data_IF_470330004679
#
_entry.id   IF_470330004679
#
_cell.length_a   1.000
_cell.length_b   1.000
_cell.length_c   1.000
_cell.angle_alpha   90.00
_cell.angle_beta   90.00
_cell.angle_gamma   90.00
#
_symmetry.space_group_name_H-M   'P 1'
#
loop_
_entity.id
_entity.type
_entity.pdbx_description
1 polymer ?
#
# COMPACT_ATOMS: atom_id res chain seq x y z
N UNK A 1 -4.32 -12.78 13.66
CA UNK A 1 -4.57 -12.72 14.97
C UNK A 1 -6.50 -12.60 15.25
N UNK A 2 -6.95 -12.86 16.41
CA UNK A 2 -8.17 -12.67 16.60
C UNK A 2 -8.48 -11.15 17.63
N UNK A 3 -9.33 -10.79 17.28
CA UNK A 3 -9.35 -9.01 18.39
C UNK A 3 -10.67 -10.26 18.94
N UNK A 4 -10.26 -9.99 20.53
CA UNK A 4 -10.86 -10.68 21.33
C UNK A 4 -11.54 -9.74 22.74
N UNK A 5 -12.89 -9.47 22.14
CA UNK A 5 -13.56 -8.27 22.87
C UNK A 5 -14.95 -8.63 23.98
N UNK A 6 -15.06 -7.81 25.08
CA UNK A 6 -16.66 -7.82 25.43
C UNK A 6 -17.95 -7.59 25.02
N UNK A 7 -18.85 -7.55 24.97
CA UNK A 7 -19.96 -7.35 23.95
C UNK A 7 -20.21 -5.57 24.80
N UNK A 8 -19.61 -5.21 25.56
CA UNK A 8 -20.17 -3.88 26.17
C UNK A 8 -19.01 -3.09 25.21
N UNK A 9 -17.93 -3.22 24.93
CA UNK A 9 -17.05 -2.62 24.25
C UNK A 9 -17.28 -3.07 22.95
N UNK A 10 -17.49 -3.79 22.49
CA UNK A 10 -17.96 -3.89 21.16
C UNK A 10 -19.28 -3.22 20.68
N UNK A 11 -20.21 -3.11 21.75
CA UNK A 11 -20.92 -2.00 21.54
C UNK A 11 -20.75 -0.68 21.47
N UNK A 12 -20.33 -0.38 22.09
CA UNK A 12 -19.77 0.82 23.02
C UNK A 12 -18.55 1.55 21.99
N UNK A 13 -17.92 1.14 21.19
CA UNK A 13 -16.64 1.72 20.66
C UNK A 13 -16.55 1.38 19.17
N UNK A 14 -17.08 -0.29 18.89
CA UNK A 14 -17.10 -0.80 17.47
C UNK A 14 -18.19 -0.60 16.57
N UNK A 15 -19.14 -1.09 16.97
CA UNK A 15 -20.47 -0.90 16.07
C UNK A 15 -20.90 0.11 16.31
N UNK A 16 -20.88 1.14 16.65
CA UNK A 16 -22.00 2.32 16.93
C UNK A 16 -21.74 2.90 15.24
N UNK A 17 -20.41 3.03 14.67
CA UNK A 17 -20.29 3.91 13.62
C UNK A 17 -21.08 3.40 12.19
N UNK A 18 -20.83 1.76 12.50
CA UNK A 18 -22.00 0.98 11.87
C UNK A 18 -23.20 0.81 11.58
N UNK A 19 -23.50 0.85 12.69
CA UNK A 19 -25.33 1.44 13.59
C UNK A 19 -26.13 2.62 12.92
N UNK A 20 -24.89 3.78 12.45
CA UNK A 20 -25.48 4.85 12.22
C UNK A 20 -25.24 4.86 10.81
N UNK A 21 -24.57 3.94 10.41
CA UNK A 21 -24.24 3.92 8.78
C UNK A 21 -25.68 3.26 8.53
N UNK A 22 -25.90 2.16 8.77
CA UNK A 22 -27.12 1.08 8.50
C UNK A 22 -28.44 1.81 8.85
N UNK A 23 -28.69 2.37 10.21
CA UNK A 23 -30.02 3.16 10.21
C UNK A 23 -30.27 4.34 9.96
N UNK A 24 -29.45 5.14 10.40
CA UNK A 24 -29.01 6.63 9.69
C UNK A 24 -29.02 7.13 7.76
N UNK A 25 -27.92 6.71 7.82
CA UNK A 25 -27.39 6.63 6.44
C UNK A 25 -27.85 5.55 4.96
N UNK A 26 -28.85 4.69 5.86
CA UNK A 26 -29.12 3.46 4.90
C UNK A 26 -28.03 3.13 3.53
N UNK A 27 -26.71 2.72 4.29
CA UNK A 27 -25.83 2.39 3.45
C UNK A 27 -26.41 0.96 2.34
N UNK A 28 -26.02 0.90 1.26
CA UNK A 28 -26.21 -0.13 -0.03
C UNK A 28 -24.91 -1.49 0.46
N UNK A 29 -23.82 -1.45 1.03
CA UNK A 29 -23.08 -2.26 0.98
C UNK A 29 -22.60 -2.50 2.67
N UNK A 30 -22.23 -3.32 3.35
CA UNK A 30 -21.38 -3.56 4.11
C UNK A 30 -19.91 -4.60 3.93
N UNK A 31 -19.12 -4.34 4.31
CA UNK A 31 -17.89 -5.10 3.85
C UNK A 31 -17.34 -5.98 5.59
N UNK A 32 -17.04 -7.52 5.50
CA UNK A 32 -16.55 -7.81 6.79
C UNK A 32 -15.20 -7.70 6.60
N UNK A 33 -14.55 -7.54 7.54
CA UNK A 33 -12.72 -7.74 7.65
C UNK A 33 -12.29 -8.91 7.44
N UNK A 34 -10.85 -9.14 7.93
CA UNK A 34 -9.93 -9.94 7.45
C UNK A 34 -9.91 -10.70 9.17
N UNK A 35 -10.30 -9.96 10.10
CA UNK A 35 -9.56 -10.48 11.60
C UNK A 35 -11.24 -11.39 11.75
N UNK A 36 -10.45 -12.33 12.73
CA UNK A 36 -11.90 -13.11 13.82
C UNK A 36 -12.02 -12.00 14.43
N UNK A 37 -13.43 -12.25 14.68
CA UNK A 37 -14.36 -11.63 16.00
C UNK A 37 -14.79 -12.54 17.34
N UNK A 38 -14.14 -12.28 18.32
CA UNK A 38 -13.92 -13.50 19.56
C UNK A 38 -14.08 -14.89 19.04
N UNK A 39 -13.04 -15.29 18.23
CA UNK A 39 -12.51 -16.52 17.85
C UNK A 39 -12.96 -16.93 16.28
N UNK A 40 -14.32 -16.07 16.17
CA UNK A 40 -14.92 -16.59 14.72
C UNK A 40 -14.33 -15.67 13.79
N UNK A 41 -14.49 -15.59 12.58
CA UNK A 41 -14.11 -15.19 11.11
C UNK A 41 -15.21 -14.34 10.87
N UNK A 42 -14.74 -12.78 10.40
CA UNK A 42 -15.98 -12.11 10.34
C UNK A 42 -16.95 -12.58 9.29
N UNK A 43 -16.52 -13.17 8.14
CA UNK A 43 -17.04 -13.94 6.72
C UNK A 43 -18.13 -14.81 7.65
N UNK A 44 -18.01 -15.36 8.60
CA UNK A 44 -18.66 -16.59 8.99
C UNK A 44 -19.87 -16.25 10.71
N UNK A 45 -19.31 -14.62 11.03
CA UNK A 45 -19.86 -14.60 12.71
C UNK A 45 -21.11 -14.41 12.14
N UNK A 46 -21.98 -15.46 13.03
CA UNK A 46 -23.58 -15.20 12.90
C UNK A 46 -23.87 -13.97 13.61
N UNK A 47 -23.60 -13.54 15.14
CA UNK A 47 -23.99 -12.34 15.70
C UNK A 47 -23.60 -11.54 14.90
N UNK A 48 -22.81 -11.41 14.60
CA UNK A 48 -22.44 -9.66 13.92
C UNK A 48 -23.91 -9.87 12.96
N UNK A 49 -23.32 -11.26 11.90
CA UNK A 49 -23.90 -10.55 10.32
C UNK A 49 -25.50 -10.89 10.59
N UNK A 50 -26.00 -12.02 10.98
CA UNK A 50 -27.33 -12.35 11.33
C UNK A 50 -27.92 -11.63 12.57
N UNK A 51 -27.47 -11.79 13.77
CA UNK A 51 -27.81 -11.50 14.66
C UNK A 51 -28.47 -9.78 15.00
N UNK A 52 -26.97 -8.91 14.43
CA UNK A 52 -27.06 -7.81 14.64
C UNK A 52 -27.08 -6.74 13.69
N UNK A 53 -26.59 -6.76 12.32
CA UNK A 53 -26.53 -6.33 11.37
C UNK A 53 -27.92 -6.40 10.47
N UNK A 54 -28.80 -7.75 9.92
CA UNK A 54 -29.39 -8.31 9.35
C UNK A 54 -30.73 -8.13 10.36
N UNK A 55 -30.71 -8.85 11.35
CA UNK A 55 -31.53 -8.98 12.86
C UNK A 55 -32.06 -7.56 13.40
N UNK A 56 -30.93 -7.13 13.84
CA UNK A 56 -31.37 -6.17 15.01
C UNK A 56 -31.97 -4.79 14.11
N UNK A 57 -30.61 -4.61 13.58
CA UNK A 57 -30.51 -3.26 12.35
C UNK A 57 -31.79 -3.10 11.65
N UNK A 58 -31.89 -4.32 11.05
CA UNK A 58 -33.00 -4.75 10.17
C UNK A 58 -32.57 -4.19 8.81
N UNK A 59 -30.72 -4.12 8.64
CA UNK A 59 -30.11 -4.16 7.13
C UNK A 59 -30.91 -4.57 6.04
N UNK A 60 -30.86 -4.24 5.07
CA UNK A 60 -31.46 -4.89 3.87
C UNK A 60 -30.51 -4.56 2.18
N UNK A 61 -29.27 -4.15 2.22
CA UNK A 61 -28.18 -3.74 1.67
C UNK A 61 -27.57 -5.67 1.14
N UNK A 62 -26.35 -5.54 0.48
CA UNK A 62 -25.30 -6.65 0.83
C UNK A 62 -23.98 -6.45 1.69
N UNK A 63 -24.14 -7.76 2.49
CA UNK A 63 -22.85 -8.06 3.15
C UNK A 63 -21.85 -9.26 2.13
N UNK A 64 -20.42 -8.23 2.03
CA UNK A 64 -19.49 -8.94 1.22
C UNK A 64 -18.15 -9.12 2.37
N UNK A 65 -17.28 -9.99 1.37
CA UNK A 65 -16.29 -10.01 2.41
C UNK A 65 -15.49 -9.24 1.82
N UNK A 66 -14.19 -8.70 2.67
CA UNK A 66 -13.13 -8.39 2.05
C UNK A 66 -12.21 -9.40 1.03
N UNK A 67 -11.37 -8.81 0.44
CA UNK A 67 -10.89 -9.62 -0.70
C UNK A 67 -10.44 -10.90 -0.02
N UNK A 68 -10.69 -11.92 -0.48
CA UNK A 68 -9.99 -13.04 -0.29
C UNK A 68 -10.25 -13.63 1.16
N UNK A 69 -10.99 -12.83 2.09
CA UNK A 69 -11.18 -12.87 3.30
C UNK A 69 -12.55 -14.02 4.08
N UNK A 70 -12.60 -15.24 3.18
CA UNK A 70 -13.62 -16.18 3.08
C UNK A 70 -12.78 -17.14 3.11
N UNK A 71 -12.95 -18.29 4.46
CA UNK A 71 -12.11 -19.49 5.01
C UNK A 71 -13.09 -20.70 4.80
N UNK A 72 -14.64 -20.89 4.75
CA UNK A 72 -15.10 -21.78 4.76
C UNK A 72 -17.00 -21.03 4.45
N UNK A 73 -17.27 -21.80 3.21
CA UNK A 73 -17.96 -21.77 2.05
C UNK A 73 -19.67 -22.14 2.66
N UNK A 74 -19.54 -23.05 3.52
CA UNK A 74 -20.61 -23.56 4.19
C UNK A 74 -21.23 -22.72 5.43
N UNK A 75 -20.00 -22.35 6.57
CA UNK A 75 -20.14 -21.72 7.64
C UNK A 75 -20.36 -19.98 7.07
N UNK A 76 -20.09 -19.74 6.14
CA UNK A 76 -20.00 -18.29 5.42
C UNK A 76 -21.52 -17.82 4.59
N UNK A 77 -21.68 -19.04 3.87
CA UNK A 77 -23.21 -19.28 4.13
C UNK A 77 -24.32 -18.90 4.70
N UNK A 78 -24.31 -19.85 5.99
CA UNK A 78 -24.75 -19.72 7.30
C UNK A 78 -24.50 -18.89 7.96
N UNK A 79 -23.45 -18.19 8.34
CA UNK A 79 -22.84 -17.27 8.92
C UNK A 79 -23.53 -15.97 8.29
N UNK A 80 -24.18 -15.63 7.32
CA UNK A 80 -25.12 -14.47 6.68
C UNK A 80 -23.84 -13.61 5.58
N UNK A 81 -22.72 -14.42 5.27
CA UNK A 81 -21.72 -13.46 3.77
C UNK A 81 -22.69 -13.60 2.23
N UNK A 82 -23.56 -12.67 1.94
CA UNK A 82 -23.89 -12.80 0.63
C UNK A 82 -23.01 -12.57 -0.94
N UNK A 83 -21.88 -11.91 -0.34
CA UNK A 83 -21.29 -12.13 -1.28
C UNK A 83 -19.48 -12.35 -1.30
N UNK A 84 -19.47 -13.18 -1.97
CA UNK A 84 -17.62 -13.62 -1.81
C UNK A 84 -16.49 -12.68 -2.74
N UNK A 85 -15.68 -11.86 -2.50
CA UNK A 85 -14.52 -11.33 -2.80
C UNK A 85 -13.33 -11.83 -3.15
N UNK A 86 -12.71 -11.79 -4.29
CA UNK A 86 -12.95 -11.10 -5.24
C UNK A 86 -13.70 -11.99 -6.61
N UNK A 87 -13.66 -13.29 -6.26
CA UNK A 87 -14.43 -14.17 -6.82
C UNK A 87 -14.89 -15.86 -6.04
N UNK A 88 -15.88 -16.53 -6.29
CA UNK A 88 -16.96 -17.42 -5.51
C UNK A 88 -15.13 -18.30 -5.32
N UNK A 89 -14.26 -18.73 -4.60
CA UNK A 89 -13.62 -19.63 -4.52
C UNK A 89 -14.56 -20.84 -3.29
N UNK A 90 -15.11 -20.20 -2.24
CA UNK A 90 -15.51 -21.09 -1.30
C UNK A 90 -17.19 -21.32 -1.25
N UNK A 91 -17.70 -20.25 -1.66
CA UNK A 91 -19.08 -19.88 -1.85
C UNK A 91 -19.59 -20.08 -3.21
N UNK A 92 -18.81 -21.06 -3.90
CA UNK A 92 -19.10 -21.69 -5.19
C UNK A 92 -19.78 -22.44 -5.22
N UNK A 93 -19.96 -23.08 -6.54
CA UNK A 93 -21.26 -24.28 -7.00
C UNK A 93 -20.68 -25.43 -6.54
N UNK A 94 -19.44 -25.54 -6.78
CA UNK A 94 -18.58 -26.99 -6.38
C UNK A 94 -18.85 -27.23 -5.08
N UNK A 95 -18.90 -26.08 -4.16
CA UNK A 95 -18.94 -26.31 -2.56
C UNK A 95 -19.96 -26.34 -1.91
N UNK A 96 -20.91 -25.94 -2.11
CA UNK A 96 -22.45 -25.01 -2.36
C UNK A 96 -23.03 -26.26 -2.77
N UNK A 97 -23.39 -26.79 -3.34
CA UNK A 97 -24.33 -27.53 -4.21
C UNK A 97 -24.33 -29.37 -3.56
N UNK A 98 -22.97 -29.81 -2.75
CA UNK A 98 -23.50 -30.73 -1.96
C UNK A 98 -23.64 -30.69 -0.82
N UNK A 99 -22.75 -29.50 -0.52
CA UNK A 99 -24.22 -29.16 1.09
C UNK A 99 -25.46 -28.68 0.92
N UNK A 100 -26.24 -28.58 -0.08
CA UNK A 100 -27.28 -28.04 -0.32
C UNK A 100 -28.01 -29.72 -0.07
N UNK A 101 -27.78 -30.64 -1.14
CA UNK A 101 -28.14 -31.72 -0.99
C UNK A 101 -28.39 -32.63 -0.10
N UNK A 102 -26.91 -32.09 1.08
CA UNK A 102 -26.55 -32.88 2.39
C UNK A 102 -27.58 -31.99 3.59
N UNK A 103 -28.37 -30.88 3.44
CA UNK A 103 -28.78 -30.20 4.02
C UNK A 103 -27.92 -29.38 5.00
N UNK A 104 -26.87 -29.28 4.68
CA UNK A 104 -25.64 -28.04 5.57
C UNK A 104 -26.08 -26.76 5.32
N UNK A 105 -26.89 -26.99 3.96
CA UNK A 105 -27.05 -25.34 3.92
C UNK A 105 -28.61 -25.45 2.95
N UNK A 106 -29.14 -24.86 3.28
CA UNK A 106 -30.63 -24.62 2.82
C UNK A 106 -30.84 -23.83 1.58
N UNK A 107 -32.31 -23.98 0.55
CA UNK A 107 -32.10 -23.59 -0.52
C UNK A 107 -32.93 -21.66 0.07
N UNK A 108 -33.41 -22.16 0.87
CA UNK A 108 -33.96 -20.52 1.49
C UNK A 108 -32.36 -19.74 1.89
N UNK A 109 -31.50 -20.48 2.63
CA UNK A 109 -30.25 -19.50 2.75
C UNK A 109 -29.74 -19.13 1.52
N UNK A 110 -29.65 -20.00 0.20
CA UNK A 110 -29.30 -19.37 -0.57
C UNK A 110 -30.23 -17.96 -1.49
N UNK A 111 -30.89 -18.35 -2.13
CA UNK A 111 -32.05 -17.57 -1.91
C UNK A 111 -32.39 -15.90 -1.23
N UNK A 112 -32.03 -16.34 -0.41
CA UNK A 112 -32.03 -14.86 0.39
C UNK A 112 -30.45 -13.86 -0.18
N UNK A 113 -29.73 -14.79 -0.37
CA UNK A 113 -28.21 -14.24 -0.41
C UNK A 113 -28.55 -13.49 -2.03
N UNK A 114 -29.27 -14.51 -2.99
CA UNK A 114 -29.34 -13.72 -4.61
C UNK A 114 -30.10 -12.52 -4.46
N UNK A 115 -30.86 -12.74 -3.56
CA UNK A 115 -32.44 -11.59 -3.31
C UNK A 115 -31.52 -10.16 -2.92
N UNK A 116 -30.36 -10.37 -1.99
CA UNK A 116 -30.07 -8.92 -1.31
C UNK A 116 -29.12 -8.53 -2.87
N UNK A 117 -28.47 -9.55 -3.28
CA UNK A 117 -27.13 -9.34 -4.41
C UNK A 117 -28.63 -8.26 -5.15
N UNK A 118 -29.68 -8.76 -6.16
CA UNK A 118 -30.17 -8.59 -7.22
C UNK A 118 -30.87 -6.94 -6.27
N UNK A 119 -31.44 -7.40 -5.07
CA UNK A 119 -32.21 -6.06 -4.37
C UNK A 119 -31.55 -4.81 -4.51
N UNK A 120 -29.87 -5.01 -4.23
CA UNK A 120 -28.89 -3.67 -4.30
C UNK A 120 -28.80 -3.32 -6.43
N UNK A 121 -28.33 -4.34 -7.40
CA UNK A 121 -28.89 -4.08 -8.43
C UNK A 121 -29.92 -3.00 -8.97
N UNK A 122 -31.01 -3.59 -8.58
CA UNK A 122 -32.13 -3.14 -9.24
C UNK A 122 -32.84 -1.74 -8.17
N UNK A 123 -32.24 -1.49 -6.72
CA UNK A 123 -32.09 -0.16 -6.21
C UNK A 123 -31.04 0.60 -6.87
N UNK A 124 -30.25 0.91 -7.50
CA UNK A 124 -28.80 1.69 -7.96
C UNK A 124 -29.34 1.58 -9.27
N UNK A 125 -30.36 1.41 -10.21
CA UNK A 125 -30.69 0.68 -11.44
C UNK A 125 -29.30 0.38 -12.32
N UNK A 126 -28.57 -0.73 -11.64
CA UNK A 126 -27.91 -1.13 -12.31
C UNK A 126 -27.82 -2.41 -13.00
N UNK A 127 -29.10 -2.39 -13.36
CA UNK A 127 -29.33 -3.83 -14.21
C UNK A 127 -30.01 -2.74 -15.52
N UNK A 128 -30.70 -1.81 -15.64
CA UNK A 128 -31.54 -1.11 -16.75
C UNK A 128 -31.06 0.00 -16.82
N UNK A 129 -30.14 0.58 -16.05
CA UNK A 129 -29.55 2.18 -16.28
C UNK A 129 -27.57 2.00 -17.01
N UNK A 130 -27.64 2.90 -18.06
CA UNK A 130 -26.49 3.40 -18.30
C UNK A 130 -25.52 3.82 -17.07
N UNK A 131 -24.29 3.33 -16.71
CA UNK A 131 -23.49 3.75 -15.51
C UNK A 131 -22.77 4.84 -15.41
N UNK A 132 -22.50 5.43 -16.93
CA UNK A 132 -21.74 6.44 -16.90
C UNK A 132 -22.45 7.68 -17.85
N UNK A 133 -22.19 8.68 -16.58
CA UNK A 133 -22.96 10.25 -17.28
C UNK A 133 -21.74 10.46 -18.02
N UNK A 134 -21.95 11.10 -18.85
CA UNK A 134 -20.86 11.34 -20.02
C UNK A 134 -20.83 13.02 -20.14
N UNK A 135 -21.87 13.12 -19.45
CA UNK A 135 -22.08 14.87 -18.69
C UNK A 135 -21.22 15.13 -17.86
N UNK A 136 -20.74 14.90 -17.26
CA UNK A 136 -19.75 14.57 -16.11
C UNK A 136 -18.40 14.73 -16.46
N UNK A 137 -17.84 15.00 -16.71
CA UNK A 137 -16.22 14.90 -17.30
C UNK A 137 -15.29 14.29 -16.28
N UNK A 138 -14.39 13.22 -16.74
CA UNK A 138 -13.69 12.29 -15.82
C UNK A 138 -12.84 13.16 -14.55
N UNK A 139 -12.03 14.66 -15.16
CA UNK A 139 -11.48 15.50 -14.48
C UNK A 139 -12.23 16.42 -14.40
N UNK A 140 -13.01 16.67 -13.06
CA UNK A 140 -14.35 17.51 -12.84
C UNK A 140 -14.10 18.37 -12.03
N UNK A 141 -14.02 20.00 -12.90
CA UNK A 141 -13.27 20.84 -11.74
C UNK A 141 -14.17 21.02 -10.18
N UNK A 142 -15.59 20.66 -10.21
CA UNK A 142 -16.41 20.86 -9.40
C UNK A 142 -15.85 19.95 -8.08
N UNK A 143 -15.47 18.85 -8.80
CA UNK A 143 -14.78 17.65 -7.41
C UNK A 143 -13.43 18.24 -7.17
N UNK A 144 -12.48 18.71 -7.69
CA UNK A 144 -10.86 19.70 -7.52
C UNK A 144 -11.29 20.64 -6.35
N UNK A 145 -12.30 21.46 -6.62
CA UNK A 145 -12.76 22.18 -5.18
C UNK A 145 -13.13 21.91 -4.28
N UNK A 146 -13.96 20.56 -4.26
CA UNK A 146 -14.65 20.41 -3.08
C UNK A 146 -13.04 19.56 -2.65
N UNK A 147 -12.40 18.58 -3.33
CA UNK A 147 -11.61 18.23 -2.64
C UNK A 147 -10.56 19.44 -1.59
N UNK A 148 -10.08 20.52 -2.35
CA UNK A 148 -9.58 21.61 -2.00
C UNK A 148 -10.30 22.24 -0.89
N UNK A 149 -11.21 21.96 -0.65
CA UNK A 149 -11.94 22.66 0.58
C UNK A 149 -12.46 21.99 1.62
N UNK A 150 -11.89 20.36 1.24
CA UNK A 150 -12.20 19.36 2.05
C UNK A 150 -10.85 19.17 3.16
N UNK A 151 -9.55 19.33 2.02
CA UNK A 151 -8.44 19.40 2.66
C UNK A 151 -8.24 20.81 3.29
N UNK A 152 -8.26 22.07 2.94
CA UNK A 152 -8.60 23.26 3.72
C UNK A 152 -9.30 22.87 5.29
N UNK A 153 -10.60 22.18 5.14
CA UNK A 153 -11.11 22.23 6.41
C UNK A 153 -10.46 20.80 7.67
N UNK A 154 -9.65 20.11 7.06
CA UNK A 154 -9.12 19.03 7.54
C UNK A 154 -7.80 19.64 8.45
N UNK A 155 -7.21 20.70 7.98
CA UNK A 155 -5.85 20.72 8.52
C UNK A 155 -6.14 21.50 10.21
N UNK A 156 -5.23 21.43 11.17
CA UNK A 156 -5.56 21.70 12.61
C UNK A 156 -4.35 22.20 13.02
N UNK A 157 -4.62 23.26 13.51
CA UNK A 157 -3.09 24.14 13.77
C UNK A 157 -2.80 23.96 15.31
N UNK A 158 -1.81 23.06 15.42
CA UNK A 158 -0.86 22.80 16.71
C UNK A 158 -0.84 23.31 17.81
N UNK A 159 -0.02 24.20 16.89
CA UNK A 159 1.47 25.10 17.79
C UNK A 159 1.27 26.58 16.57
N UNK A 160 0.90 27.63 17.17
CA UNK A 160 1.32 29.19 16.60
C UNK A 160 1.66 29.72 18.26
N UNK A 161 3.46 29.85 18.22
CA UNK A 161 4.32 31.12 19.02
C UNK A 161 4.03 32.36 18.42
N UNK A 162 4.56 33.58 19.26
CA UNK A 162 4.67 34.47 18.88
C UNK A 162 4.23 35.06 17.23
N UNK A 163 3.02 34.81 16.69
CA UNK A 163 2.20 34.98 15.62
C UNK A 163 2.43 35.44 14.49
N UNK A 164 3.57 33.84 14.56
CA UNK A 164 4.38 33.31 13.34
C UNK A 164 3.42 33.26 12.31
N UNK A 165 2.14 32.59 12.26
CA UNK A 165 1.04 32.26 11.72
C UNK A 165 0.16 33.56 11.69
N UNK A 166 -0.93 33.71 10.75
CA UNK A 166 -0.74 33.58 9.31
C UNK A 166 0.67 34.23 8.80
N UNK A 167 1.13 33.41 8.21
CA UNK A 167 2.54 34.49 7.29
C UNK A 167 2.37 36.13 6.90
N UNK A 168 3.20 36.94 7.18
CA UNK A 168 2.86 38.32 7.06
C UNK A 168 3.39 38.50 6.23
N UNK A 169 2.93 40.29 5.20
CA UNK A 169 3.39 40.51 3.84
C UNK A 169 4.63 41.09 4.03
N UNK A 170 5.77 40.97 4.90
CA UNK A 170 7.03 41.30 5.32
C UNK A 170 7.71 39.97 5.02
N UNK A 171 7.74 38.80 4.96
CA UNK A 171 7.90 37.95 4.77
C UNK A 171 8.12 37.63 3.05
N UNK A 172 9.14 37.34 2.64
CA UNK A 172 10.00 37.67 1.36
C UNK A 172 10.67 36.14 0.95
N UNK A 173 11.70 36.15 1.66
CA UNK A 173 12.27 35.05 1.63
C UNK A 173 11.89 33.68 2.23
N UNK A 174 11.49 32.31 1.37
CA UNK A 174 10.83 30.87 2.33
C UNK A 174 11.89 30.02 2.27
N UNK A 175 12.53 29.36 2.85
CA UNK A 175 13.14 28.41 2.74
C UNK A 175 11.87 27.05 3.23
N UNK A 176 11.83 26.56 1.88
CA UNK A 176 10.59 25.06 1.95
C UNK A 176 11.83 23.92 2.15
N UNK A 177 11.79 22.88 3.25
CA UNK A 177 12.76 22.32 3.58
C UNK A 177 11.71 21.10 3.90
N UNK A 178 12.19 19.55 3.29
CA UNK A 178 11.67 18.67 4.06
C UNK A 178 11.39 17.17 2.88
N UNK A 179 10.96 16.05 2.78
CA UNK A 179 10.61 15.24 1.74
C UNK A 179 9.14 15.00 0.94
N UNK A 180 8.44 16.21 2.51
CA UNK A 180 6.86 16.05 1.72
C UNK A 180 6.52 17.09 0.81
N UNK A 181 7.49 18.27 0.83
CA UNK A 181 6.99 19.33 0.31
C UNK A 181 6.62 19.69 -1.13
N UNK A 182 7.49 18.77 -1.99
CA UNK A 182 7.57 18.40 -3.65
C UNK A 182 6.93 17.61 -4.09
N UNK A 183 6.04 17.06 -2.93
CA UNK A 183 5.06 15.67 -3.49
C UNK A 183 3.38 15.59 -3.27
N UNK A 184 2.73 15.03 -3.73
CA UNK A 184 1.81 14.31 -3.75
C UNK A 184 1.60 13.16 -1.91
N UNK A 185 1.14 13.82 -1.00
CA UNK A 185 1.41 13.11 0.15
C UNK A 185 0.02 11.88 -0.02
N UNK A 186 0.15 10.87 0.59
CA UNK A 186 -1.23 10.21 0.64
C UNK A 186 -0.80 8.74 1.25
N UNK A 187 -1.99 8.36 2.06
CA UNK A 187 -1.93 7.14 2.48
C UNK A 187 -1.92 5.43 1.27
N UNK A 188 -0.93 4.46 1.41
CA UNK A 188 -0.86 3.59 0.55
C UNK A 188 -1.78 2.61 0.70
N UNK A 189 -1.97 0.98 -0.23
CA UNK A 189 -2.97 0.33 -0.07
C UNK A 189 -4.60 0.43 -1.21
N UNK A 190 -5.39 -0.07 -0.81
CA UNK A 190 -6.71 -0.22 -1.42
C UNK A 190 -7.33 1.22 -1.39
N UNK A 191 -6.81 1.96 -0.76
CA UNK A 191 -7.08 3.71 -0.28
C UNK A 191 -6.57 4.65 -1.46
N UNK A 192 -5.13 4.48 -1.97
CA UNK A 192 -4.67 5.24 -2.42
C UNK A 192 -5.27 5.09 -3.94
N UNK A 193 -5.16 6.25 -4.37
CA UNK A 193 -5.72 6.56 -5.69
C UNK A 193 -4.61 7.72 -6.94
N UNK A 194 -4.10 7.55 -7.87
CA UNK A 194 -3.55 8.34 -8.73
C UNK A 194 -4.71 9.71 -9.18
N UNK A 195 -3.95 10.71 -8.59
CA UNK A 195 -4.55 12.37 -9.10
C UNK A 195 -4.52 12.70 -10.29
N UNK A 196 -5.73 13.24 -11.41
CA UNK A 196 -5.69 13.71 -12.20
C UNK A 196 -4.49 15.02 -12.36
N UNK A 197 -4.77 15.34 -11.57
CA UNK A 197 -3.87 16.75 -10.48
C UNK A 197 -3.49 16.88 -9.27
N UNK A 198 -2.28 16.83 -8.79
CA UNK A 198 -1.71 17.28 -7.34
C UNK A 198 -1.45 18.50 -7.20
N UNK A 199 -1.42 19.12 -6.13
CA UNK A 199 -0.76 20.62 -5.54
C UNK A 199 0.08 20.63 -4.67
N UNK A 200 1.14 20.67 -5.18
CA UNK A 200 2.36 20.11 -3.95
C UNK A 200 2.62 21.30 -2.88
N UNK A 201 3.13 21.06 -1.85
CA UNK A 201 2.94 22.33 -1.05
C UNK A 201 3.89 23.19 -1.89
N UNK A 202 5.04 22.93 -2.45
CA UNK A 202 6.13 23.73 -2.67
C UNK A 202 5.33 24.61 -4.13
N UNK A 203 4.12 23.57 -5.12
CA UNK A 203 3.69 24.55 -6.17
C UNK A 203 2.37 25.17 -5.41
N UNK A 204 1.79 24.74 -4.25
CA UNK A 204 0.67 25.57 -3.45
C UNK A 204 0.83 27.14 -3.10
N UNK A 205 2.47 26.77 -2.53
CA UNK A 205 3.04 28.69 -2.53
C UNK A 205 3.40 29.00 -2.89
N UNK A 206 4.08 28.87 -4.54
CA UNK A 206 4.12 29.39 -5.59
C UNK A 206 2.94 29.92 -6.25
N UNK A 207 1.86 29.34 -6.05
CA UNK A 207 0.37 30.15 -6.99
C UNK A 207 -0.15 30.64 -5.81
N UNK A 208 0.12 30.65 -4.19
CA UNK A 208 -0.54 31.42 -3.24
C UNK A 208 0.28 33.17 -3.06
N UNK A 209 1.56 32.87 -3.65
CA UNK A 209 2.63 34.30 -3.70
C UNK A 209 3.45 33.80 -4.48
N UNK A 210 3.42 34.48 -6.03
CA UNK A 210 4.52 34.37 -6.73
C UNK A 210 5.72 35.69 -6.56
N UNK A 211 5.65 36.25 -5.62
CA UNK A 211 6.47 37.44 -5.39
C UNK A 211 7.27 36.67 -4.04
N UNK A 212 7.27 35.56 -3.55
CA UNK A 212 7.94 34.91 -2.34
C UNK A 212 9.34 34.43 -3.48
N UNK A 213 10.52 34.81 -2.50
CA UNK A 213 11.71 34.03 -3.16
C UNK A 213 11.75 32.65 -2.26
N UNK A 214 11.19 31.86 -3.09
CA UNK A 214 11.47 30.31 -2.32
C UNK A 214 12.73 29.57 -2.50
N UNK A 215 13.31 29.05 -1.91
CA UNK A 215 14.46 27.82 -1.57
C UNK A 215 13.61 27.16 -1.53
N UNK A 216 14.08 25.42 -2.12
CA UNK A 216 13.31 24.22 -2.18
C UNK A 216 14.76 23.38 -0.94
N UNK A 217 14.59 23.02 -0.27
CA UNK A 217 15.24 22.09 0.02
C UNK A 217 14.59 20.30 0.45
N UNK A 218 15.24 19.13 -0.01
CA UNK A 218 14.20 17.92 -0.13
C UNK A 218 14.50 17.70 1.67
N UNK A 219 15.66 17.71 2.08
CA UNK A 219 16.84 17.44 3.12
C UNK A 219 17.31 16.14 2.96
N UNK A 220 17.84 15.24 3.81
CA UNK A 220 18.76 14.42 4.38
C UNK A 220 18.54 13.14 3.24
N UNK A 221 17.33 12.75 2.67
CA UNK A 221 16.75 11.15 2.66
C UNK A 221 16.27 11.23 1.29
N UNK A 222 16.83 10.04 0.74
CA UNK A 222 16.20 10.48 -0.87
C UNK A 222 15.58 9.23 -0.79
N UNK A 223 14.81 8.37 -1.51
CA UNK A 223 14.15 7.47 -2.09
C UNK A 223 14.95 5.94 -2.20
N UNK A 224 14.81 4.79 -1.86
CA UNK A 224 15.86 4.03 -2.27
C UNK A 224 16.22 3.57 -3.68
N UNK A 225 15.14 4.33 -4.70
CA UNK A 225 14.69 3.66 -5.85
C UNK A 225 16.21 4.84 -6.91
N UNK A 226 16.22 5.85 -5.89
CA UNK A 226 17.29 6.76 -6.14
C UNK A 226 19.02 6.15 -6.16
N UNK A 227 19.10 4.65 -5.69
CA UNK A 227 20.10 4.33 -4.97
C UNK A 227 20.31 2.71 -6.07
N UNK A 228 19.01 2.83 -6.50
CA UNK A 228 18.91 1.39 -7.61
C UNK A 228 19.94 1.48 -8.56
N UNK A 229 20.48 2.79 -9.19
CA UNK A 229 21.13 2.82 -10.12
C UNK A 229 22.45 2.65 -9.35
N UNK A 230 22.87 2.44 -8.36
CA UNK A 230 24.34 2.65 -7.52
C UNK A 230 25.39 1.27 -8.39
N UNK A 231 26.28 1.95 -8.55
CA UNK A 231 27.10 0.68 -9.85
C UNK A 231 28.08 -0.38 -8.83
N UNK A 232 27.21 -0.92 -7.53
CA UNK A 232 27.49 -1.36 -6.73
C UNK A 232 27.58 -3.12 -6.79
N UNK A 233 26.50 -3.43 -7.81
CA UNK A 233 26.37 -4.73 -8.42
C UNK A 233 26.92 -5.74 -9.68
N UNK A 234 27.28 -6.57 -9.53
CA UNK A 234 28.20 -6.79 -10.24
C UNK A 234 28.20 -8.83 -10.64
N UNK A 235 28.06 -9.21 -12.06
CA UNK A 235 28.04 -10.34 -12.64
C UNK A 235 28.85 -11.19 -11.45
N UNK A 236 30.26 -10.71 -11.99
CA UNK A 236 31.07 -11.18 -11.16
C UNK A 236 32.25 -10.82 -10.34
N UNK A 237 32.77 -11.25 -9.35
CA UNK A 237 33.41 -11.29 -8.34
C UNK A 237 34.90 -10.52 -8.00
N UNK A 238 35.33 -10.55 -9.67
CA UNK A 238 36.33 -9.19 -10.02
C UNK A 238 35.49 -7.74 -10.16
N UNK A 239 34.80 -8.19 -10.42
CA UNK A 239 33.82 -6.73 -10.55
C UNK A 239 33.62 -5.91 -11.59
N UNK A 240 33.81 -6.53 -12.96
CA UNK A 240 34.02 -6.09 -14.18
C UNK A 240 32.90 -6.38 -15.01
N UNK A 241 32.02 -6.58 -14.77
CA UNK A 241 30.62 -6.79 -15.10
C UNK A 241 29.58 -6.55 -14.28
N UNK A 242 28.33 -5.35 -15.01
CA UNK A 242 27.75 -4.74 -13.66
C UNK A 242 26.60 -5.06 -14.09
N UNK A 243 25.87 -5.32 -13.38
CA UNK A 243 24.41 -6.03 -12.61
C UNK A 243 24.33 -7.04 -12.09
N UNK A 244 23.21 -8.13 -12.10
CA UNK A 244 23.05 -9.25 -11.50
C UNK A 244 22.40 -10.08 -12.25
N UNK A 245 22.98 -11.74 -12.37
CA UNK A 245 22.10 -12.31 -13.33
C UNK A 245 21.27 -12.91 -12.55
N UNK A 246 19.87 -12.37 -13.88
CA UNK A 246 18.48 -12.68 -13.36
C UNK A 246 17.61 -13.65 -13.76
N UNK A 247 17.09 -14.47 -13.46
CA UNK A 247 16.84 -15.95 -13.56
C UNK A 247 15.16 -16.04 -13.07
N UNK A 248 14.51 -15.97 -14.14
CA UNK A 248 12.77 -15.81 -13.96
C UNK A 248 12.41 -17.43 -14.29
N UNK A 249 11.17 -17.76 -13.40
CA UNK A 249 10.51 -19.37 -13.16
C UNK A 249 9.01 -18.59 -13.65
N UNK A 250 8.51 -19.68 -14.51
CA UNK A 250 6.92 -19.43 -15.04
C UNK A 250 6.60 -20.84 -13.63
N UNK A 251 6.33 -20.01 -12.26
CA UNK A 251 6.33 -20.48 -10.96
C UNK A 251 6.52 -19.46 -9.70
N UNK A 252 6.00 -19.89 -8.97
CA UNK A 252 6.34 -18.78 -7.86
C UNK A 252 7.36 -19.55 -6.57
N UNK A 253 7.77 -20.81 -6.77
CA UNK A 253 8.29 -21.68 -6.06
C UNK A 253 10.19 -21.34 -6.30
N UNK A 254 10.26 -20.75 -7.10
CA UNK A 254 11.93 -20.61 -7.85
C UNK A 254 12.10 -22.23 -8.39
N UNK A 255 11.15 -23.13 -8.57
CA UNK A 255 11.61 -24.52 -9.05
C UNK A 255 11.75 -24.79 -10.72
N UNK A 256 12.65 -26.14 -10.96
CA UNK A 256 12.80 -26.08 -12.26
C UNK A 256 14.09 -25.35 -13.33
N UNK A 257 14.08 -24.94 -14.31
CA UNK A 257 14.98 -24.86 -15.31
C UNK A 257 13.70 -23.24 -15.30
N UNK A 258 14.75 -22.19 -15.32
CA UNK A 258 14.44 -20.53 -15.68
C UNK A 258 13.84 -21.08 -16.74
N UNK A 259 13.25 -20.18 -17.15
CA UNK A 259 12.21 -19.92 -18.30
C UNK A 259 13.36 -18.92 -19.24
N UNK A 260 13.78 -18.06 -18.23
CA UNK A 260 14.93 -16.95 -19.11
C UNK A 260 15.77 -16.52 -18.02
N UNK A 261 17.03 -16.47 -18.23
CA UNK A 261 18.31 -16.19 -17.69
C UNK A 261 18.95 -14.56 -18.36
N UNK A 262 19.32 -13.64 -18.03
CA UNK A 262 19.71 -12.49 -18.47
C UNK A 262 20.29 -11.63 -17.61
N UNK A 263 21.05 -10.86 -18.10
CA UNK A 263 22.37 -9.84 -16.74
C UNK A 263 21.09 -8.57 -16.83
N UNK A 264 20.51 -8.49 -15.53
CA UNK A 264 19.86 -6.93 -15.29
C UNK A 264 21.08 -6.46 -14.71
N UNK A 265 20.67 -4.88 -15.35
CA UNK A 265 22.11 -3.55 -15.09
C UNK A 265 21.35 -3.28 -13.61
N UNK A 266 19.88 -3.21 -13.40
CA UNK A 266 19.19 -2.07 -12.45
C UNK A 266 18.09 -2.96 -11.89
N UNK A 267 17.99 -3.68 -10.70
CA UNK A 267 16.79 -4.47 -10.24
C UNK A 267 16.44 -3.07 -9.85
N UNK A 268 15.50 -2.78 -10.63
CA UNK A 268 14.34 -1.83 -10.30
C UNK A 268 13.00 -1.83 -11.14
N UNK A 269 12.35 -2.51 -11.18
CA UNK A 269 11.25 -3.35 -12.06
C UNK A 269 10.03 -2.52 -11.19
N UNK A 270 8.90 -2.22 -12.07
CA UNK A 270 7.23 -1.96 -11.50
C UNK A 270 6.63 -1.93 -13.06
N UNK A 271 6.20 -3.56 -13.18
CA UNK A 271 4.97 -3.93 -13.68
C UNK A 271 3.44 -3.38 -14.03
N UNK A 272 3.28 -3.09 -12.51
CA UNK A 272 1.72 -2.82 -12.36
C UNK A 272 1.40 -4.52 -12.55
N UNK A 273 0.12 -4.38 -13.60
CA UNK A 273 -0.55 -5.73 -13.82
C UNK A 273 -0.21 -6.17 -15.11
N UNK A 274 0.94 -5.58 -15.62
CA UNK A 274 1.23 -6.17 -16.55
C UNK A 274 2.66 -7.74 -16.49
N UNK A 275 2.81 -8.49 -17.73
CA UNK A 275 3.74 -9.37 -17.77
C UNK A 275 4.94 -8.80 -17.60
N UNK A 276 6.15 -8.89 -17.41
CA UNK A 276 7.81 -8.64 -17.45
C UNK A 276 8.11 -8.68 -18.78
N UNK A 277 7.29 -8.81 -20.02
CA UNK A 277 7.97 -9.34 -21.25
C UNK A 277 8.82 -10.40 -21.70
N UNK A 278 8.81 -11.00 -21.06
CA UNK A 278 9.83 -12.29 -21.14
C UNK A 278 8.94 -13.63 -20.99
N UNK A 279 9.14 -14.18 -22.77
CA UNK A 279 8.40 -15.20 -23.49
C UNK A 279 8.50 -16.65 -21.80
N UNK A 280 6.79 -16.93 -22.05
CA UNK A 280 6.49 -18.04 -21.16
C UNK A 280 6.39 -17.32 -19.54
N UNK A 281 6.38 -16.06 -19.64
CA UNK A 281 6.18 -15.65 -18.22
C UNK A 281 5.29 -14.49 -17.84
N UNK A 282 4.01 -15.38 -17.17
CA UNK A 282 2.49 -14.73 -17.14
C UNK A 282 2.56 -13.31 -16.98
N UNK A 283 1.21 -12.55 -15.92
CA UNK A 283 1.38 -11.14 -15.17
C UNK A 283 1.58 -12.32 -13.61
N UNK A 284 0.77 -12.85 -13.15
CA UNK A 284 1.12 -13.31 -12.02
C UNK A 284 1.77 -15.16 -12.39
N UNK A 285 1.90 -15.28 -11.07
CA UNK A 285 2.21 -16.67 -10.89
C UNK A 285 3.65 -17.01 -11.05
N UNK A 286 4.53 -16.11 -10.78
CA UNK A 286 6.07 -16.29 -11.27
C UNK A 286 7.22 -15.80 -10.69
N UNK A 287 8.20 -16.10 -10.40
CA UNK A 287 9.44 -15.61 -9.23
C UNK A 287 10.66 -15.53 -10.10
N UNK A 288 11.09 -14.94 -9.53
CA UNK A 288 13.27 -14.30 -10.38
C UNK A 288 13.72 -14.53 -9.14
N UNK A 289 14.99 -14.68 -9.44
CA UNK A 289 16.32 -15.13 -8.35
C UNK A 289 17.40 -14.03 -9.13
N UNK A 290 17.78 -13.23 -8.31
CA UNK A 290 18.68 -11.89 -9.25
C UNK A 290 19.45 -12.39 -8.11
N UNK A 291 21.09 -13.15 -8.79
CA UNK A 291 22.35 -13.27 -8.55
C UNK A 291 23.63 -12.64 -8.98
N UNK A 292 24.69 -12.39 -7.89
CA UNK A 292 26.29 -11.70 -8.24
C UNK A 292 26.94 -11.12 -6.85
N UNK A 293 27.25 -10.14 -7.15
CA UNK A 293 28.52 -9.74 -6.22
C UNK A 293 28.23 -8.67 -5.61
N UNK A 294 28.10 -7.77 -4.74
CA UNK A 294 28.24 -6.56 -4.13
C UNK A 294 29.50 -6.55 -3.42
N UNK A 295 29.87 -5.03 -3.94
CA UNK A 295 30.84 -4.77 -4.13
C UNK A 295 30.88 -3.20 -4.04
N UNK A 296 32.05 -2.28 -2.93
CA UNK A 296 31.31 -1.17 -2.32
C UNK A 296 33.00 -0.72 -2.70
N UNK A 297 33.00 1.18 -3.28
CA UNK A 297 33.91 1.79 -3.68
C UNK A 297 34.81 2.06 -2.35
N UNK A 298 34.17 2.30 -0.86
CA UNK A 298 34.45 2.55 0.46
C UNK A 298 34.15 1.76 1.36
N UNK A 299 34.62 1.51 2.74
CA UNK A 299 34.32 0.49 3.64
C UNK A 299 33.59 1.42 4.10
N UNK A 300 32.57 0.97 4.67
CA UNK A 300 31.64 1.27 5.81
C UNK A 300 30.08 1.14 6.43
N UNK A 301 29.52 1.52 6.85
CA UNK A 301 28.50 1.12 7.06
C UNK A 301 27.51 1.51 5.74
N UNK A 302 26.43 0.75 5.28
CA UNK A 302 25.68 0.46 3.84
C UNK A 302 24.43 0.29 4.13
N UNK A 303 23.22 0.92 4.09
CA UNK A 303 22.17 0.14 4.17
C UNK A 303 21.92 -0.39 2.71
N UNK A 304 21.17 -1.79 2.56
CA UNK A 304 20.94 -2.98 2.04
C UNK A 304 19.21 -2.57 2.24
N UNK A 305 18.68 -2.01 1.14
CA UNK A 305 17.17 -2.09 1.02
C UNK A 305 16.47 -2.58 -0.30
N UNK A 306 15.31 -3.45 0.10
CA UNK A 306 14.74 -4.51 -1.32
C UNK A 306 13.01 -3.80 -1.05
N UNK A 307 12.27 -3.32 -2.48
CA UNK A 307 11.25 -2.89 -2.12
C UNK A 307 10.97 -4.21 -3.16
N UNK A 308 9.25 -4.88 -2.98
CA UNK A 308 8.92 -5.84 -3.43
C UNK A 308 7.09 -5.85 -3.37
N UNK A 309 6.85 -6.10 -3.97
CA UNK A 309 5.04 -7.03 -3.85
C UNK A 309 5.10 -8.05 -3.91
N UNK A 310 4.17 -8.63 -3.04
CA UNK A 310 4.15 -10.33 -2.70
C UNK A 310 5.94 -10.87 -2.07
N UNK A 311 6.13 -12.34 -1.91
CA UNK A 311 7.52 -12.72 -1.39
C UNK A 311 8.85 -12.54 -1.93
N UNK A 312 9.51 -11.70 -0.74
CA UNK A 312 11.18 -11.66 -1.03
C UNK A 312 11.78 -11.98 -0.86
N UNK A 313 13.22 -12.18 -0.28
CA UNK A 313 14.43 -12.81 0.46
C UNK A 313 15.66 -12.44 0.22
N UNK A 314 16.56 -11.78 0.76
CA UNK A 314 18.09 -11.20 0.76
C UNK A 314 18.83 -12.09 1.16
N UNK A 315 20.15 -12.48 0.38
CA UNK A 315 21.59 -13.03 1.09
C UNK A 315 22.24 -12.40 0.56
N UNK A 316 23.31 -12.56 1.70
CA UNK A 316 24.43 -11.25 1.51
C UNK A 316 25.83 -12.12 2.27
N UNK A 317 26.49 -12.92 1.36
CA UNK A 317 28.03 -13.81 2.08
C UNK A 317 27.18 -15.19 2.53
N UNK A 318 25.90 -15.32 2.17
CA UNK A 318 25.05 -16.88 2.40
C UNK A 318 24.50 -16.45 3.47
N UNK A 319 24.70 -15.58 4.18
CA UNK A 319 23.65 -15.44 5.32
C UNK A 319 22.47 -14.30 4.81
N UNK A 320 21.20 -15.14 5.17
CA UNK A 320 20.23 -14.60 5.28
C UNK A 320 20.09 -12.99 5.70
N UNK A 321 19.47 -11.74 5.25
CA UNK A 321 19.88 -10.35 5.88
C UNK A 321 18.30 -10.19 6.06
N UNK A 322 17.27 -10.24 4.78
CA UNK A 322 15.79 -9.61 4.91
C UNK A 322 15.26 -11.17 4.52
N UNK A 323 14.08 -10.96 5.03
CA UNK A 323 13.28 -12.11 4.80
C UNK A 323 11.58 -11.50 4.73
N UNK A 324 11.17 -11.35 4.01
CA UNK A 324 9.31 -11.43 3.54
C UNK A 324 8.99 -12.21 2.80
N UNK A 325 8.39 -13.39 2.85
CA UNK A 325 8.27 -14.54 2.09
C UNK A 325 6.72 -14.43 1.80
N UNK A 326 5.82 -14.17 2.12
CA UNK A 326 4.46 -13.93 2.04
C UNK A 326 4.11 -13.12 1.12
N UNK A 327 2.42 -13.25 0.70
CA UNK A 327 1.63 -12.89 0.26
C UNK A 327 1.38 -10.98 0.27
N UNK A 328 1.78 -9.89 -0.20
CA UNK A 328 2.06 -8.70 0.60
C UNK A 328 1.80 -7.52 -0.48
N UNK A 329 0.74 -6.52 -0.44
CA UNK A 329 1.51 -5.10 -1.18
C UNK A 329 2.70 -4.82 -1.16
N UNK A 330 3.62 -3.95 -2.29
CA UNK A 330 4.46 -3.27 -2.35
C UNK A 330 4.82 -3.11 -1.16
N UNK A 331 6.37 -3.71 -0.16
CA UNK A 331 6.62 -3.05 0.72
C UNK A 331 8.24 -2.83 0.95
N UNK A 332 8.97 -1.70 1.90
CA UNK A 332 9.92 -1.67 1.69
C UNK A 332 10.41 -2.20 3.05
N UNK A 333 11.74 -3.01 2.68
CA UNK A 333 12.43 -3.63 4.16
C UNK A 333 13.96 -3.19 3.63
N UNK A 334 14.53 -2.59 4.60
CA UNK A 334 15.99 -2.88 5.21
C UNK A 334 16.53 -3.47 6.06
N UNK A 335 17.85 -3.78 6.11
CA UNK A 335 18.85 -3.64 7.29
C UNK A 335 20.18 -2.71 6.62
N UNK A 336 20.54 -2.75 7.66
CA UNK A 336 22.27 -1.93 7.85
C UNK A 336 23.50 -3.04 7.66
N UNK A 337 24.58 -2.73 6.87
CA UNK A 337 25.32 -3.91 7.11
C UNK A 337 26.79 -2.93 6.93
N UNK A 338 28.13 -3.63 7.26
CA UNK A 338 29.24 -2.95 7.70
C UNK A 338 29.85 -4.00 6.69
N UNK A 339 30.11 -2.74 5.51
CA UNK A 339 30.96 -3.41 3.74
C UNK A 339 32.46 -3.12 3.83
N UNK A 340 33.76 -3.59 3.33
CA UNK A 340 34.59 -3.36 3.22
C UNK A 340 35.26 -3.37 1.59
N UNK A 341 36.05 -1.70 0.87
CA UNK A 341 35.96 -1.96 0.00
C UNK A 341 37.00 -2.54 -0.48
N UNK A 342 36.64 -3.26 -1.23
CA UNK A 342 37.37 -4.32 -2.86
C UNK A 342 37.45 -5.46 -2.20
N UNK A 343 36.31 -5.96 -1.21
CA UNK A 343 35.64 -7.12 -1.05
C UNK A 343 34.26 -7.35 -1.71
N UNK A 344 34.19 -8.79 -2.15
CA UNK A 344 33.28 -9.54 -2.98
C UNK A 344 32.23 -9.61 -2.29
N UNK A 345 31.36 -9.12 -2.11
CA UNK A 345 30.32 -10.39 -1.40
C UNK A 345 29.22 -11.05 -1.96
N UNK A 346 29.19 -12.38 -2.10
CA UNK A 346 28.08 -13.26 -3.08
C UNK A 346 26.65 -12.62 -2.53
N UNK A 347 25.77 -12.45 -3.14
CA UNK A 347 24.55 -11.44 -3.23
C UNK A 347 23.28 -12.10 -3.89
N UNK A 348 22.43 -12.84 -3.05
CA UNK A 348 21.04 -12.97 -3.66
C UNK A 348 19.86 -13.00 -3.46
N UNK A 349 19.19 -12.21 -4.27
CA UNK A 349 17.81 -12.04 -4.18
C UNK A 349 17.04 -12.53 -4.67
N UNK A 350 15.98 -13.05 -3.97
CA UNK A 350 14.58 -14.14 -4.48
C UNK A 350 13.68 -13.25 -4.06
N UNK A 351 12.75 -13.43 -5.14
CA UNK A 351 11.22 -12.51 -5.37
C UNK A 351 10.17 -13.72 -5.84
N UNK A 352 9.22 -13.55 -5.87
CA UNK A 352 8.07 -14.27 -6.36
C UNK A 352 6.86 -13.30 -6.42
N UNK A 353 5.84 -13.28 -7.61
CA UNK A 353 4.91 -12.28 -7.62
C UNK A 353 3.59 -13.48 -7.92
N UNK A 354 2.42 -13.31 -6.91
CA UNK A 354 1.29 -14.29 -6.89
C UNK A 354 0.25 -13.89 -7.42
N UNK A 355 -0.21 -12.14 -7.38
CA UNK A 355 -1.08 -11.82 -7.94
C UNK A 355 -1.55 -10.00 -7.68
N UNK A 356 -1.72 -10.03 -8.67
CA UNK A 356 -1.96 -8.32 -8.79
C UNK A 356 -0.96 -7.42 -9.39
N UNK A 357 -0.37 -6.26 -8.63
CA UNK A 357 0.90 -5.44 -9.51
C UNK A 357 1.99 -6.48 -9.11
N UNK A 358 3.26 -6.29 -10.07
CA UNK A 358 4.69 -6.73 -10.01
C UNK A 358 5.45 -5.35 -9.69
N UNK A 359 6.16 -5.88 -8.58
CA UNK A 359 7.54 -4.59 -8.05
C UNK A 359 8.37 -5.24 -7.40
N UNK A 360 9.70 -5.25 -8.18
CA UNK A 360 11.22 -5.36 -7.23
C UNK A 360 11.54 -4.24 -7.44
N UNK A 361 12.99 -3.59 -6.48
CA UNK A 361 13.55 -3.26 -6.36
C UNK A 361 14.93 -3.60 -5.48
N UNK A 362 16.04 -3.51 -5.57
CA UNK A 362 17.37 -3.16 -4.99
C UNK A 362 18.08 -2.34 -4.65
N UNK A 363 18.21 -2.34 -3.90
CA UNK A 363 19.51 -0.73 -3.27
C UNK A 363 20.76 -1.21 -2.00
N UNK A 364 21.59 -0.53 -2.19
CA UNK A 364 22.64 -1.03 -1.19
C UNK A 364 23.62 0.54 -1.62
N UNK A 365 23.31 1.24 -0.30
CA UNK A 365 24.16 2.69 -0.48
C UNK A 365 24.12 3.17 1.15
N UNK A 366 25.40 3.91 1.14
CA UNK A 366 25.46 4.67 2.21
C UNK A 366 24.61 5.78 2.69
N UNK A 367 24.07 5.36 3.81
CA UNK A 367 23.43 6.73 4.34
C UNK A 367 24.24 7.97 4.68
N UNK A 368 24.41 8.93 3.80
CA UNK A 368 25.15 10.19 4.48
C UNK A 368 24.14 11.19 4.52
N UNK A 369 23.54 11.58 5.56
CA UNK A 369 23.17 12.45 6.04
C UNK A 369 23.39 13.71 6.08
N UNK A 370 23.82 14.58 4.98
CA UNK A 370 23.82 16.50 4.97
C UNK A 370 22.77 17.00 5.10
N UNK A 371 22.67 18.01 5.93
CA UNK A 371 21.47 19.28 6.55
C UNK A 371 22.47 20.13 5.62
N UNK A 372 23.30 20.50 5.64
CA UNK A 372 24.49 21.76 5.23
C UNK A 372 23.71 22.77 4.19
N UNK A 373 22.85 22.05 3.32
CA UNK A 373 22.00 23.07 2.70
C UNK A 373 20.61 23.55 2.78
N UNK A 374 20.21 22.84 3.93
CA UNK A 374 18.81 22.95 4.22
C UNK A 374 18.99 23.92 5.69
N UNK A 375 20.01 23.84 6.19
CA UNK A 375 20.70 24.79 7.41
C UNK A 375 20.90 26.49 7.04
N UNK A 376 21.91 25.91 5.62
CA UNK A 376 21.96 27.28 5.01
C UNK A 376 21.06 28.09 4.25
N UNK A 377 20.13 27.34 3.66
CA UNK A 377 18.68 27.83 3.41
C UNK A 377 17.79 28.71 4.40
N UNK A 378 17.67 27.81 5.41
CA UNK A 378 16.60 28.36 6.51
C UNK A 378 17.32 30.09 7.49
N UNK A 379 19.14 30.03 6.99
CA UNK A 379 19.48 30.93 7.83
C UNK A 379 19.52 31.91 6.66
N UNK A 380 19.38 32.20 5.73
CA UNK A 380 19.02 33.05 4.17
C UNK A 380 17.47 33.20 4.24
N UNK A 381 16.72 33.08 5.08
CA UNK A 381 15.47 33.19 5.03
C UNK A 381 14.74 33.61 5.55
N UNK A 382 14.03 34.86 5.63
CA UNK A 382 12.88 35.29 6.38
C UNK A 382 12.18 34.04 7.60
N UNK A 383 11.75 32.93 6.75
CA UNK A 383 10.94 31.56 7.63
C UNK A 383 11.32 30.34 7.02
N UNK A 384 11.27 29.62 7.77
CA UNK A 384 11.60 28.25 7.42
C UNK A 384 10.29 27.89 7.67
N UNK A 385 9.42 26.53 6.63
CA UNK A 385 8.16 25.84 6.58
C UNK A 385 9.26 24.61 6.16
N UNK A 386 9.17 23.58 7.16
CA UNK A 386 9.63 22.06 7.30
C UNK A 386 8.67 21.30 7.14
N UNK A 387 8.36 20.75 6.08
CA UNK A 387 7.37 19.90 5.59
C UNK A 387 7.92 18.16 5.64
N UNK A 388 7.19 17.88 6.77
CA UNK A 388 7.61 15.96 7.57
C UNK A 388 6.29 15.39 7.42
N UNK A 389 6.73 13.86 7.70
CA UNK A 389 5.21 13.20 7.80
C UNK A 389 5.50 12.03 7.20
N UNK A 390 4.47 11.29 6.98
CA UNK A 390 4.06 9.78 6.63
C UNK A 390 4.15 9.91 5.32
N UNK A 391 3.88 9.10 4.04
CA UNK A 391 3.44 8.61 3.21
C UNK A 391 2.90 7.49 3.00
N UNK A 392 2.64 7.22 1.31
CA UNK A 392 2.04 5.92 1.57
C UNK A 392 2.82 4.92 1.33
N UNK A 393 4.70 4.74 1.96
CA UNK A 393 5.56 3.67 2.10
C UNK A 393 5.36 3.35 3.70
N UNK A 394 5.18 4.32 4.12
CA UNK A 394 5.46 4.51 5.76
C UNK A 394 4.21 4.47 6.37
N UNK A 395 2.62 4.30 6.02
CA UNK A 395 1.50 4.28 6.28
C UNK A 395 0.49 3.56 5.05
N UNK A 396 0.45 2.05 5.10
CA UNK A 396 -0.51 1.76 4.08
C UNK A 396 -0.86 0.37 4.69
N UNK A 397 -1.73 0.35 3.61
CA UNK A 397 -2.62 -1.22 3.92
C UNK A 397 -1.55 -2.36 4.24
N UNK A 398 -1.47 -3.45 4.85
CA UNK A 398 -0.46 -4.20 5.34
C UNK A 398 0.17 -4.40 6.48
N UNK A 399 0.40 -3.14 6.74
CA UNK A 399 1.52 -3.38 8.03
C UNK A 399 0.84 -2.32 8.66
N UNK A 400 1.35 -2.34 10.66
CA UNK A 400 1.46 -1.18 10.73
C UNK A 400 2.25 -0.49 11.36
N UNK A 401 2.72 0.97 11.18
CA UNK A 401 3.28 1.94 11.90
C UNK A 401 4.11 1.88 13.26
N UNK A 402 5.28 2.15 13.06
CA UNK A 402 5.76 2.56 14.70
C UNK A 402 5.32 3.91 14.90
N UNK A 403 5.79 4.97 15.87
CA UNK A 403 5.32 6.38 16.52
C UNK A 403 6.35 7.16 15.94
N UNK A 404 7.42 6.90 15.72
CA UNK A 404 8.68 8.22 15.48
C UNK A 404 8.46 8.47 13.97
N UNK A 405 8.50 9.74 13.64
CA UNK A 405 8.56 9.76 12.36
C UNK A 405 9.44 8.86 11.43
N UNK A 406 9.55 8.88 10.18
CA UNK A 406 9.96 8.64 9.25
C UNK A 406 11.27 9.05 9.04
N UNK A 407 12.90 7.85 9.24
CA UNK A 407 13.95 8.15 9.42
C UNK A 407 14.66 9.44 8.80
N UNK A 408 15.29 10.24 9.64
CA UNK A 408 15.68 11.86 8.92
C UNK A 408 15.14 12.80 9.12
N UNK A 409 13.85 12.77 9.19
CA UNK A 409 13.14 13.83 9.37
C UNK A 409 12.64 14.56 10.95
N UNK A 410 13.30 14.10 12.00
CA UNK A 410 13.24 14.38 13.62
C UNK A 410 14.95 14.85 13.89
N UNK A 411 16.08 15.30 12.96
CA UNK A 411 17.15 15.08 12.93
C UNK A 411 17.69 16.43 12.92
#
# INVERSE_FOLDING_TARGET
>A
VSSDLDEHTLQELYLPAFHAAVREARVGAVMNSYNPVNGVHATQNKHLNLDLLKGAWKFDGILMSDWVSTYDGVAAANGGLDLEMPSGKFMSRANLLPALADGRVSMATIDDKVRRILRILFRFGFYDHPQTDDRVPRDNPAASRTALDLARSGIVLLKNEDGILPLGAAVKKVALIGPNAARYVAGGGSSYTEPFHAVTLLDGLRQADSTLQLTYVRGAAGDMEEHTADRVFFVDSAGRSRGLTAAFYNNQDLAGAPAAVNIDSVVDHNWADAPPGIPGIGADHFSARFTGYLRVPKSGRYHLAVRGDDGFRLWLDGRKVIELWEDQAPTLRGTDVDLEAGRSYPIALEWYENGGGARIALACFQQVLDFSDAIAAARAADVAIVAVGFDAQSESEGFDRTFPLPPYQDT
#
